data_IF_212370803749
#
_entry.id   IF_212370803749
#
_cell.length_a   1.000
_cell.length_b   1.000
_cell.length_c   1.000
_cell.angle_alpha   90.00
_cell.angle_beta   90.00
_cell.angle_gamma   90.00
#
_symmetry.space_group_name_H-M   'P 1'
#
loop_
_entity.id
_entity.type
_entity.pdbx_description
1 polymer ?
#
# COMPACT_ATOMS: atom_id res chain seq x y z
N UNK A 1 37.56 -41.45 16.56
CA UNK A 1 36.92 -40.71 15.78
C UNK A 1 36.08 -39.19 16.07
N UNK A 2 35.96 -38.46 14.94
CA UNK A 2 36.03 -37.13 15.06
C UNK A 2 34.61 -36.67 15.49
N UNK A 3 34.85 -35.97 16.40
CA UNK A 3 33.62 -34.84 16.60
C UNK A 3 32.87 -34.20 16.46
N UNK A 4 33.47 -33.59 14.99
CA UNK A 4 33.16 -32.74 14.25
C UNK A 4 31.58 -32.59 13.50
N UNK A 5 30.87 -33.02 13.63
CA UNK A 5 29.21 -33.81 13.36
C UNK A 5 28.67 -33.02 14.47
N UNK A 6 29.21 -32.72 15.15
CA UNK A 6 28.57 -32.06 16.91
C UNK A 6 28.30 -30.59 16.50
N UNK A 7 29.29 -30.06 16.17
CA UNK A 7 29.30 -28.71 15.87
C UNK A 7 28.83 -28.05 13.61
N UNK A 8 28.48 -28.77 13.41
CA UNK A 8 28.28 -28.42 11.68
C UNK A 8 26.72 -28.62 11.77
N UNK A 9 26.57 -27.22 11.75
CA UNK A 9 24.81 -27.13 11.60
C UNK A 9 24.72 -27.43 9.93
N UNK A 10 23.84 -28.19 9.65
CA UNK A 10 23.54 -28.66 8.00
C UNK A 10 22.48 -27.80 7.99
N UNK A 11 21.88 -26.36 8.00
CA UNK A 11 21.27 -25.73 7.32
C UNK A 11 20.82 -25.65 5.64
N UNK A 12 19.23 -25.67 5.31
CA UNK A 12 19.33 -25.80 3.93
C UNK A 12 19.56 -24.17 3.68
N UNK A 13 19.70 -24.23 2.01
CA UNK A 13 20.18 -22.94 1.64
C UNK A 13 19.44 -22.05 1.56
N UNK A 14 18.29 -22.71 0.98
CA UNK A 14 16.77 -21.63 1.28
C UNK A 14 16.52 -21.18 2.36
N UNK A 15 16.79 -21.79 4.15
CA UNK A 15 16.70 -21.14 5.52
C UNK A 15 18.11 -20.48 5.76
N UNK A 16 19.02 -20.19 4.59
CA UNK A 16 19.87 -18.95 4.70
C UNK A 16 19.83 -18.19 3.85
N UNK A 17 19.39 -18.08 3.06
CA UNK A 17 18.63 -17.32 1.91
C UNK A 17 17.57 -16.17 2.81
N UNK A 18 17.71 -15.87 3.63
CA UNK A 18 16.73 -14.74 3.82
C UNK A 18 16.16 -13.86 2.27
N UNK A 19 15.13 -14.24 1.77
CA UNK A 19 14.67 -13.11 0.83
C UNK A 19 15.14 -11.58 1.64
N UNK A 20 15.61 -10.89 0.58
CA UNK A 20 15.72 -9.49 1.51
C UNK A 20 14.41 -9.07 2.08
N UNK A 21 14.40 -9.25 3.08
CA UNK A 21 13.27 -8.18 3.72
C UNK A 21 12.97 -6.89 3.06
N UNK A 22 11.57 -6.59 2.69
CA UNK A 22 11.64 -5.90 1.52
C UNK A 22 11.32 -4.84 2.97
N UNK A 23 12.01 -3.95 3.56
CA UNK A 23 11.46 -3.02 4.41
C UNK A 23 10.48 -1.91 4.28
N UNK A 24 8.96 -2.72 4.08
CA UNK A 24 8.12 -1.87 3.94
C UNK A 24 8.32 -0.40 5.41
N UNK A 25 7.95 0.57 5.01
CA UNK A 25 7.59 1.84 6.00
C UNK A 25 6.31 1.77 6.25
N UNK A 26 5.96 1.89 7.21
CA UNK A 26 4.20 1.90 7.64
C UNK A 26 4.56 3.02 9.32
N UNK A 27 4.43 4.10 8.85
CA UNK A 27 3.89 5.02 10.23
C UNK A 27 2.97 4.50 11.33
N UNK A 28 3.65 5.17 12.24
CA UNK A 28 3.18 4.63 13.72
C UNK A 28 1.90 5.29 13.95
N UNK A 29 1.01 4.29 14.47
CA UNK A 29 0.02 4.41 14.46
C UNK A 29 -0.65 5.83 15.54
N UNK A 30 -0.12 5.71 16.71
CA UNK A 30 -0.19 6.33 17.56
C UNK A 30 -0.63 7.81 17.56
N UNK A 31 -0.09 8.38 16.60
CA UNK A 31 -0.31 10.01 16.39
C UNK A 31 -1.72 10.22 15.97
N UNK A 32 -3.02 9.18 15.40
CA UNK A 32 -3.69 9.48 14.44
C UNK A 32 -4.50 8.85 15.49
N UNK A 33 -5.24 9.85 16.01
CA UNK A 33 -6.69 9.35 16.58
C UNK A 33 -7.99 8.57 16.25
N UNK A 34 -7.73 8.60 14.76
CA UNK A 34 -9.25 8.16 13.85
C UNK A 34 -8.45 6.96 13.07
N UNK A 35 -7.72 6.12 13.16
CA UNK A 35 -6.68 5.34 12.52
C UNK A 35 -6.52 3.77 13.51
N UNK A 36 -7.21 2.95 13.10
CA UNK A 36 -7.23 1.57 14.19
C UNK A 36 -6.55 0.38 12.85
N UNK A 37 -5.82 0.11 13.56
CA UNK A 37 -5.00 -1.51 12.38
C UNK A 37 -6.15 -2.24 13.19
N UNK A 38 -7.19 -3.09 11.78
CA UNK A 38 -8.29 -4.26 12.14
C UNK A 38 -7.08 -5.43 11.55
N UNK A 39 -6.45 -5.41 11.60
CA UNK A 39 -5.49 -6.78 10.67
C UNK A 39 -5.99 -7.89 11.58
N UNK A 40 -5.57 -9.22 10.63
CA UNK A 40 -6.55 -10.37 10.69
C UNK A 40 -5.42 -11.76 10.72
N UNK A 41 -4.06 -11.38 9.67
CA UNK A 41 -3.18 -12.46 9.72
C UNK A 41 -1.78 -12.01 10.57
N UNK A 42 -1.06 -13.05 11.34
CA UNK A 42 0.04 -13.29 11.54
C UNK A 42 0.64 -13.91 10.72
N UNK A 43 1.60 -13.19 9.93
CA UNK A 43 2.78 -14.18 9.14
C UNK A 43 3.98 -13.80 9.83
N UNK A 44 5.39 -15.00 9.45
CA UNK A 44 6.20 -14.89 10.07
C UNK A 44 7.28 -13.37 9.82
N UNK A 45 6.77 -12.59 8.99
CA UNK A 45 7.51 -11.73 8.68
C UNK A 45 6.48 -10.28 8.91
N UNK A 46 5.80 -10.13 10.01
CA UNK A 46 4.21 -9.65 9.92
C UNK A 46 3.52 -9.02 9.06
N UNK A 47 2.43 -8.11 9.46
CA UNK A 47 1.11 -8.41 8.58
C UNK A 47 1.28 -7.60 7.61
N UNK A 48 1.37 -8.26 6.14
CA UNK A 48 1.85 -7.76 4.23
C UNK A 48 0.42 -7.35 3.88
N UNK A 49 -0.86 -7.48 4.54
CA UNK A 49 -2.10 -7.08 4.01
C UNK A 49 -2.95 -6.44 5.57
N UNK A 50 -2.80 -5.17 5.49
CA UNK A 50 -3.34 -4.28 6.67
C UNK A 50 -5.25 -3.82 6.03
N UNK A 51 -5.67 -3.74 6.81
CA UNK A 51 -6.92 -3.18 7.19
C UNK A 51 -6.81 -2.11 8.35
N UNK A 52 -7.65 -0.63 7.66
CA UNK A 52 -7.42 0.53 8.89
C UNK A 52 -9.00 0.18 8.86
N UNK A 53 -9.40 0.89 9.78
CA UNK A 53 -10.64 1.32 10.68
C UNK A 53 -10.21 3.01 10.35
N UNK A 54 -11.06 3.95 10.06
CA UNK A 54 -10.80 5.26 9.72
C UNK A 54 -11.99 5.51 10.23
N UNK A 55 -11.87 6.87 11.36
CA UNK A 55 -12.96 7.74 11.81
C UNK A 55 -12.96 9.53 11.18
N UNK A 56 -11.86 9.29 10.70
CA UNK A 56 -10.87 10.77 10.21
C UNK A 56 -10.10 10.42 8.81
N UNK A 57 -10.97 10.75 8.17
CA UNK A 57 -10.09 11.14 6.45
C UNK A 57 -8.96 11.68 6.73
N UNK A 58 -8.92 13.17 7.81
CA UNK A 58 -7.74 13.78 7.87
C UNK A 58 -6.48 13.03 7.96
N UNK A 59 -6.27 12.14 9.08
CA UNK A 59 -5.65 11.61 9.59
C UNK A 59 -5.32 10.12 8.73
N UNK A 60 -5.93 9.78 8.23
CA UNK A 60 -5.99 8.70 6.51
C UNK A 60 -5.14 9.19 5.36
N UNK A 61 -4.95 10.39 4.90
CA UNK A 61 -4.39 11.10 4.08
C UNK A 61 -3.24 11.35 4.52
N UNK A 62 -3.08 12.26 6.32
CA UNK A 62 -2.32 12.54 6.83
C UNK A 62 -0.74 11.38 6.43
N UNK A 63 -1.85 10.29 7.19
CA UNK A 63 -1.00 8.77 7.05
C UNK A 63 -0.59 7.85 6.20
N UNK A 64 -1.54 7.91 4.82
CA UNK A 64 -0.87 8.06 3.16
C UNK A 64 0.23 8.93 3.20
N UNK A 65 0.37 10.29 3.23
CA UNK A 65 1.26 11.58 3.43
C UNK A 65 2.45 11.05 3.68
N UNK A 66 3.05 10.71 4.67
CA UNK A 66 4.29 9.59 5.38
C UNK A 66 4.51 8.76 4.05
N UNK A 67 3.71 8.45 4.25
CA UNK A 67 4.24 6.74 3.27
C UNK A 67 4.91 6.93 1.34
N UNK A 68 3.76 8.22 1.35
CA UNK A 68 4.64 8.61 -0.04
C UNK A 68 5.83 9.29 0.10
N UNK A 69 6.12 10.05 1.10
CA UNK A 69 6.70 10.85 1.82
C UNK A 69 8.41 10.17 1.80
N UNK A 70 8.11 9.29 2.41
CA UNK A 70 9.35 8.25 2.51
C UNK A 70 9.53 7.80 1.58
N UNK A 71 8.64 7.14 0.84
CA UNK A 71 9.23 6.26 -0.40
C UNK A 71 10.00 7.55 -1.60
N UNK A 72 9.23 8.64 -1.61
CA UNK A 72 10.11 9.11 -2.44
C UNK A 72 11.38 9.67 -2.38
N UNK A 73 11.99 9.75 -1.10
CA UNK A 73 12.87 9.68 -0.53
C UNK A 73 14.28 8.60 -0.93
N UNK A 74 13.64 7.48 -1.33
CA UNK A 74 14.33 6.48 -1.59
C UNK A 74 15.07 6.54 -3.25
N UNK A 75 16.48 5.50 -3.09
CA UNK A 75 17.23 5.93 -4.47
C UNK A 75 16.41 5.53 -5.54
N UNK A 76 16.92 6.46 -6.54
CA UNK A 76 15.67 6.51 -7.77
C UNK A 76 15.68 5.11 -8.52
N UNK A 77 16.42 4.05 -8.35
CA UNK A 77 17.05 3.09 -8.97
C UNK A 77 16.21 1.56 -8.35
N UNK A 78 15.69 1.74 -7.28
CA UNK A 78 15.54 0.92 -6.16
C UNK A 78 14.28 0.55 -5.64
N UNK A 79 13.03 1.49 -5.98
CA UNK A 79 12.04 1.29 -5.49
C UNK A 79 10.75 0.89 -6.56
N UNK A 80 10.30 -0.19 -6.34
CA UNK A 80 8.84 -0.51 -6.95
C UNK A 80 8.19 0.59 -7.40
N UNK A 81 6.59 0.13 -7.77
CA UNK A 81 5.42 0.64 -7.69
C UNK A 81 4.44 0.74 -6.80
N UNK A 82 4.13 2.34 -6.20
CA UNK A 82 2.65 2.53 -5.37
C UNK A 82 1.91 2.52 -5.94
N UNK A 83 0.62 1.33 -6.20
CA UNK A 83 -0.60 1.37 -6.92
C UNK A 83 -1.61 1.76 -5.71
N UNK A 84 -2.28 2.94 -6.48
CA UNK A 84 -3.14 3.76 -5.70
C UNK A 84 -4.41 3.77 -6.01
N UNK A 85 -5.04 3.20 -5.49
CA UNK A 85 -6.96 3.13 -6.17
C UNK A 85 -7.62 3.52 -5.06
N UNK A 86 -8.21 4.52 -5.76
CA UNK A 86 -9.29 5.82 -5.29
C UNK A 86 -10.66 5.29 -6.01
N UNK A 87 -11.18 4.29 -4.91
CA UNK A 87 -12.81 3.99 -4.65
C UNK A 87 -13.56 5.23 -4.13
N UNK A 88 -13.23 5.76 -3.58
CA UNK A 88 -13.63 7.13 -2.75
C UNK A 88 -13.57 8.72 -2.94
N UNK A 89 -13.08 8.41 -4.36
CA UNK A 89 -12.67 10.09 -4.31
C UNK A 89 -12.10 10.80 -3.47
N UNK A 90 -11.11 10.15 -2.80
CA UNK A 90 -10.01 11.01 -1.65
C UNK A 90 -8.96 11.13 -2.32
N UNK A 91 -8.11 10.69 -3.27
CA UNK A 91 -6.77 10.84 -3.48
C UNK A 91 -6.45 11.90 -4.64
N UNK A 92 -7.68 11.95 -5.44
CA UNK A 92 -7.74 12.72 -6.70
C UNK A 92 -6.31 12.42 -7.48
N UNK A 93 -5.94 13.69 -8.36
CA UNK A 93 -4.76 13.33 -9.10
C UNK A 93 -3.73 14.78 -9.13
N UNK A 94 -2.38 14.91 -9.04
CA UNK A 94 -1.61 16.13 -9.27
C UNK A 94 -2.19 17.09 -9.51
N UNK A 95 -2.70 17.01 -10.83
CA UNK A 95 -2.94 18.14 -11.77
C UNK A 95 -4.95 18.55 -11.25
N UNK A 96 -5.57 18.40 -10.15
CA UNK A 96 -6.58 18.59 -9.47
C UNK A 96 -6.61 19.41 -8.18
N UNK A 97 -6.46 21.16 -8.28
CA UNK A 97 -6.25 21.97 -7.07
C UNK A 97 -6.91 21.42 -6.04
N UNK A 98 -5.87 21.25 -4.81
CA UNK A 98 -6.90 20.74 -3.39
C UNK A 98 -7.20 19.78 -3.39
N UNK A 99 -6.67 18.49 -4.60
CA UNK A 99 -6.08 17.03 -3.90
C UNK A 99 -5.14 16.95 -3.64
N UNK A 100 -5.52 15.27 -2.68
CA UNK A 100 -4.35 14.95 -1.95
C UNK A 100 -3.30 14.69 -2.59
N UNK A 101 -3.28 14.12 -3.80
CA UNK A 101 -2.11 13.97 -4.55
C UNK A 101 -1.27 15.52 -4.60
N UNK A 102 -2.54 16.20 -5.29
CA UNK A 102 -1.20 17.67 -5.63
C UNK A 102 -1.28 18.65 -4.32
N UNK A 103 -1.65 18.09 -3.50
CA UNK A 103 -0.81 18.67 -2.16
C UNK A 103 0.40 17.67 -1.41
N UNK A 104 0.33 16.80 -1.88
CA UNK A 104 1.74 16.23 -2.06
C UNK A 104 2.90 16.22 -2.32
N UNK A 105 2.55 16.56 -4.00
CA UNK A 105 3.54 16.68 -5.07
C UNK A 105 3.83 18.47 -4.60
N UNK A 106 3.08 19.27 -4.02
CA UNK A 106 3.11 20.45 -4.10
C UNK A 106 4.11 20.64 -2.79
N UNK A 107 4.08 19.55 -1.72
CA UNK A 107 5.34 19.99 -0.53
C UNK A 107 6.42 18.90 -0.99
N UNK A 108 6.00 17.96 -1.68
CA UNK A 108 7.83 17.41 -1.95
C UNK A 108 8.68 18.35 -3.24
N UNK A 109 8.01 19.34 -4.08
CA UNK A 109 8.64 20.24 -4.92
C UNK A 109 9.06 21.58 -4.05
N UNK A 110 10.36 21.64 -4.04
CA UNK A 110 11.08 22.81 -3.77
C UNK A 110 10.19 23.73 -3.82
N UNK A 111 9.35 24.60 -2.96
CA UNK A 111 9.44 26.19 -2.66
C UNK A 111 10.49 26.69 -2.48
N UNK A 112 11.55 27.95 -3.39
CA UNK A 112 12.21 28.86 -3.05
C UNK A 112 11.88 29.57 -1.49
N UNK A 113 12.37 29.32 -0.50
CA UNK A 113 12.18 29.91 0.54
C UNK A 113 11.93 29.45 1.42
N UNK A 114 11.60 28.30 1.90
CA UNK A 114 10.94 27.83 2.86
C UNK A 114 11.71 26.45 3.20
N UNK A 115 12.62 26.43 4.38
CA UNK A 115 13.02 25.39 5.50
C UNK A 115 12.32 24.49 5.90
N UNK A 116 11.69 23.48 5.65
CA UNK A 116 11.26 22.23 6.37
C UNK A 116 11.95 20.89 5.28
N UNK A 117 12.86 20.32 5.64
CA UNK A 117 13.65 18.77 5.74
C UNK A 117 13.59 18.53 3.94
N UNK A 118 14.61 18.51 3.58
CA UNK A 118 15.98 18.64 2.68
C UNK A 118 15.01 18.40 1.27
N UNK A 119 14.07 19.08 0.10
CA UNK A 119 12.90 19.32 -0.68
C UNK A 119 13.89 18.47 -2.07
N UNK A 120 13.18 17.52 -1.93
CA UNK A 120 13.97 16.51 -3.40
C UNK A 120 13.89 17.46 -4.39
N UNK A 121 14.93 17.35 -5.70
CA UNK A 121 14.99 18.06 -6.88
C UNK A 121 13.51 17.94 -7.54
N UNK A 122 13.11 19.21 -8.16
CA UNK A 122 12.09 19.06 -9.25
C UNK A 122 11.90 17.92 -9.72
N UNK A 123 12.86 17.04 -10.25
CA UNK A 123 13.34 16.16 -11.43
C UNK A 123 12.97 14.93 -10.48
N UNK A 124 13.21 14.71 -9.23
CA UNK A 124 13.30 13.47 -8.37
C UNK A 124 11.49 13.37 -7.83
N UNK A 125 11.50 14.55 -8.03
CA UNK A 125 9.71 14.53 -7.56
C UNK A 125 9.26 14.34 -8.73
N UNK A 126 9.30 14.87 -10.18
CA UNK A 126 8.49 14.58 -11.23
C UNK A 126 8.94 12.58 -11.73
N UNK A 127 10.54 12.57 -11.42
CA UNK A 127 10.63 10.83 -11.42
C UNK A 127 9.51 9.85 -10.31
N UNK A 128 9.59 10.28 -9.40
CA UNK A 128 8.64 9.34 -8.63
C UNK A 128 7.21 9.36 -9.19
N UNK A 129 6.54 10.67 -9.15
CA UNK A 129 5.39 10.68 -9.77
C UNK A 129 4.63 9.55 -10.99
N UNK A 130 5.80 9.85 -11.85
CA UNK A 130 5.53 9.77 -13.22
C UNK A 130 6.26 8.17 -13.43
N UNK A 131 6.95 7.40 -12.76
CA UNK A 131 7.86 6.15 -12.69
C UNK A 131 7.37 5.38 -11.63
N UNK A 132 6.25 5.17 -10.86
CA UNK A 132 6.05 4.93 -9.47
C UNK A 132 4.90 4.74 -8.76
N UNK A 133 4.70 6.03 -8.79
CA UNK A 133 2.87 6.08 -8.15
C UNK A 133 2.12 5.83 -10.27
N UNK A 134 1.21 4.52 -9.38
CA UNK A 134 0.13 4.50 -10.40
C UNK A 134 -1.10 4.61 -9.88
N UNK A 135 -2.06 5.50 -10.73
CA UNK A 135 -3.54 5.55 -9.83
C UNK A 135 -5.01 4.81 -10.68
N UNK A 136 -5.56 3.95 -9.79
CA UNK A 136 -6.81 4.12 -10.63
C UNK A 136 -8.26 4.22 -10.02
N UNK A 137 -8.56 5.56 -10.72
CA UNK A 137 -9.55 5.85 -10.12
C UNK A 137 -11.26 5.74 -10.99
N UNK A 138 -10.74 4.91 -11.64
CA UNK A 138 -12.12 4.23 -12.37
C UNK A 138 -12.98 3.13 -11.83
N UNK A 139 -12.66 3.03 -10.53
CA UNK A 139 -13.23 1.86 -9.67
C UNK A 139 -14.69 2.40 -9.07
N UNK A 140 -15.92 1.78 -9.87
CA UNK A 140 -17.25 2.13 -9.17
C UNK A 140 -17.89 1.00 -8.53
N UNK A 141 -17.43 0.02 -8.47
CA UNK A 141 -18.15 -1.27 -7.85
C UNK A 141 -16.97 -2.07 -7.11
N UNK A 142 -17.36 -2.79 -5.60
CA UNK A 142 -16.64 -3.90 -5.39
C UNK A 142 -16.41 -5.01 -6.12
N UNK A 143 -17.29 -5.68 -6.90
CA UNK A 143 -16.49 -6.11 -8.16
C UNK A 143 -15.89 -6.31 -8.83
N UNK A 144 -16.32 -4.82 -9.68
CA UNK A 144 -14.75 -4.15 -10.43
C UNK A 144 -13.74 -4.16 -9.98
N UNK A 145 -13.79 -3.67 -8.72
CA UNK A 145 -12.06 -3.79 -7.83
C UNK A 145 -11.75 -5.15 -7.91
N UNK A 146 -12.77 -6.01 -7.51
CA UNK A 146 -12.23 -8.00 -7.29
C UNK A 146 -11.90 -8.21 -8.86
N UNK A 147 -12.28 -7.67 -9.47
CA UNK A 147 -12.14 -8.50 -11.12
C UNK A 147 -10.65 -8.09 -11.58
N UNK A 148 -10.55 -6.38 -11.42
CA UNK A 148 -9.18 -5.90 -11.98
C UNK A 148 -7.87 -6.55 -11.31
N UNK A 149 -8.37 -6.31 -9.46
CA UNK A 149 -6.93 -7.04 -8.51
C UNK A 149 -6.73 -8.51 -8.85
N UNK A 150 -8.04 -9.29 -9.06
CA UNK A 150 -7.96 -10.65 -9.33
C UNK A 150 -6.74 -10.81 -10.92
N UNK A 151 -7.63 -9.78 -11.75
CA UNK A 151 -6.91 -10.38 -12.94
C UNK A 151 -5.28 -9.94 -12.29
N UNK A 152 -4.51 -8.99 -12.04
CA UNK A 152 -3.41 -8.87 -11.45
C UNK A 152 -2.76 -10.00 -10.76
N UNK A 153 -3.28 -10.90 -9.83
CA UNK A 153 -2.77 -11.55 -9.06
C UNK A 153 -3.01 -13.07 -9.93
N UNK A 154 -3.66 -13.40 -11.03
CA UNK A 154 -3.91 -14.07 -11.96
C UNK A 154 -2.93 -14.34 -13.72
N UNK A 155 -2.75 -13.01 -13.72
CA UNK A 155 -1.69 -12.70 -15.25
C UNK A 155 -0.31 -12.71 -14.93
N UNK A 156 -0.26 -11.70 -14.23
CA UNK A 156 1.25 -11.57 -13.93
C UNK A 156 1.82 -12.50 -12.69
N UNK A 157 2.91 -13.49 -13.71
CA UNK A 157 4.18 -13.98 -12.93
C UNK A 157 5.26 -12.87 -12.13
N UNK A 158 5.38 -12.68 -11.25
CA UNK A 158 6.64 -12.14 -10.81
C UNK A 158 7.71 -12.13 -11.71
N UNK A 159 8.17 -12.69 -12.42
CA UNK A 159 9.35 -12.89 -13.01
C UNK A 159 9.26 -12.50 -14.45
N UNK A 160 7.90 -11.77 -14.65
CA UNK A 160 7.64 -10.92 -15.83
C UNK A 160 7.72 -9.43 -15.38
N UNK A 161 7.32 -9.20 -14.30
CA UNK A 161 7.28 -7.73 -14.01
C UNK A 161 8.80 -7.29 -14.36
N UNK A 162 8.80 -5.92 -15.23
CA UNK A 162 10.10 -4.63 -14.82
C UNK A 162 10.12 -4.27 -14.06
N UNK A 163 9.53 -3.99 -12.94
CA UNK A 163 9.35 -3.22 -11.64
C UNK A 163 8.71 -4.47 -10.64
N UNK A 164 8.86 -4.36 -9.25
CA UNK A 164 8.30 -4.79 -8.39
C UNK A 164 7.28 -3.81 -7.95
N UNK A 165 6.34 -4.50 -7.19
CA UNK A 165 5.08 -3.78 -6.74
C UNK A 165 5.65 -3.87 -4.73
N UNK A 166 5.63 -2.43 -4.57
CA UNK A 166 6.06 -2.34 -3.26
C UNK A 166 4.51 -1.73 -2.63
N UNK A 167 3.54 -1.44 -2.68
CA UNK A 167 2.47 -0.95 -2.09
C UNK A 167 1.31 -1.26 -2.60
N UNK A 168 0.06 -1.17 -2.48
CA UNK A 168 -0.96 -1.29 -2.76
C UNK A 168 -1.91 -0.46 -1.73
N UNK A 169 -2.71 0.85 -2.24
CA UNK A 169 -3.49 1.52 -1.57
C UNK A 169 -4.44 1.46 -1.85
N UNK A 170 -5.30 0.96 -1.26
CA UNK A 170 -6.91 0.93 -1.39
C UNK A 170 -7.73 2.04 -0.61
N UNK A 171 -8.14 2.87 -1.00
CA UNK A 171 -9.03 4.26 -0.48
C UNK A 171 -10.12 3.42 0.22
N UNK A 172 -10.77 4.29 0.86
CA UNK A 172 -12.19 4.15 1.65
C UNK A 172 -13.20 3.10 1.06
N UNK A 173 -13.15 1.64 1.07
CA UNK A 173 -14.43 0.54 0.76
C UNK A 173 -15.58 0.98 0.81
N UNK A 174 -15.88 1.57 2.18
CA UNK A 174 -17.06 1.91 2.83
C UNK A 174 -18.26 2.24 1.80
N UNK A 175 -17.75 2.92 1.30
CA UNK A 175 -18.55 3.65 -0.47
C UNK A 175 -19.32 2.12 -1.23
N UNK A 176 -19.03 1.24 -1.21
CA UNK A 176 -19.38 -0.03 -1.59
C UNK A 176 -20.47 -0.78 -0.52
N UNK A 177 -20.36 -0.55 0.61
CA UNK A 177 -20.94 -0.94 1.85
C UNK A 177 -22.34 -1.26 1.89
N UNK A 178 -23.07 0.59 1.18
CA UNK A 178 -24.47 0.58 1.10
C UNK A 178 -24.98 -0.20 0.61
N UNK A 179 -24.79 -0.80 -0.51
CA UNK A 179 -25.12 -1.64 -1.55
C UNK A 179 -25.06 -3.38 -1.00
N UNK A 180 -24.40 -3.49 -0.32
CA UNK A 180 -24.17 -5.06 0.35
C UNK A 180 -24.79 -5.14 1.38
N UNK A 181 -25.25 -3.82 2.28
CA UNK A 181 -26.21 -3.85 3.51
C UNK A 181 -27.16 -4.27 3.60
N UNK A 182 -27.77 -3.44 1.96
CA UNK A 182 -29.32 -3.90 1.70
C UNK A 182 -29.67 -4.94 1.23
N UNK A 183 -28.72 -5.64 0.53
CA UNK A 183 -29.14 -7.26 0.26
C UNK A 183 -28.27 -8.28 0.96
N UNK A 184 -27.86 -7.61 1.94
CA UNK A 184 -27.42 -8.72 2.59
C UNK A 184 -26.40 -9.74 2.29
N UNK A 185 -25.74 -10.04 1.52
CA UNK A 185 -24.37 -10.37 0.62
C UNK A 185 -23.75 -9.61 0.62
N UNK A 186 -22.74 -10.50 1.56
CA UNK A 186 -21.15 -10.22 1.78
C UNK A 186 -20.05 -10.82 0.90
N UNK A 187 -20.67 -11.59 -0.12
CA UNK A 187 -19.39 -12.47 -0.27
C UNK A 187 -18.29 -11.47 -1.45
N UNK A 188 -18.99 -10.63 -2.10
CA UNK A 188 -17.81 -9.43 -2.52
C UNK A 188 -17.06 -9.16 -1.91
N UNK A 189 -17.06 -8.78 -0.27
CA UNK A 189 -16.35 -8.32 0.66
C UNK A 189 -15.66 -9.70 1.08
N UNK A 190 -16.04 -10.84 0.88
CA UNK A 190 -14.89 -12.00 1.45
C UNK A 190 -14.39 -12.46 0.21
N UNK A 191 -14.44 -11.76 -0.62
CA UNK A 191 -13.07 -12.02 -2.22
C UNK A 191 -12.44 -11.44 -2.24
N UNK A 192 -13.10 -9.59 -1.75
CA UNK A 192 -11.80 -8.73 -1.63
C UNK A 192 -10.95 -8.79 -0.39
N UNK A 193 -11.25 -9.48 0.57
CA UNK A 193 -9.81 -9.62 1.69
C UNK A 193 -8.88 -10.67 1.41
N UNK A 194 -9.83 -12.15 0.60
CA UNK A 194 -8.87 -12.78 -0.41
C UNK A 194 -8.13 -12.32 -1.25
N UNK A 195 -8.34 -11.85 -2.35
CA UNK A 195 -7.58 -11.58 -3.55
C UNK A 195 -6.63 -10.05 -2.62
N UNK A 196 -6.96 -9.18 -1.65
CA UNK A 196 -5.70 -8.84 -1.04
C UNK A 196 -4.87 -9.13 -0.30
N UNK A 197 -5.16 -10.35 0.27
CA UNK A 197 -3.98 -11.09 0.50
C UNK A 197 -3.74 -11.93 -0.10
N UNK A 198 -4.37 -12.98 -1.24
CA UNK A 198 -3.57 -13.17 -2.32
C UNK A 198 -2.27 -12.16 -3.11
N UNK A 199 -3.03 -10.59 -3.13
CA UNK A 199 -1.35 -10.04 -3.82
C UNK A 199 -0.49 -9.43 -2.76
N UNK A 200 -0.54 -9.70 -1.98
CA UNK A 200 0.28 -9.35 -0.76
C UNK A 200 1.17 -10.49 -0.74
N UNK A 201 1.15 -11.56 -0.63
CA UNK A 201 1.85 -12.61 -0.67
C UNK A 201 2.69 -12.92 -2.18
N UNK A 202 1.55 -13.17 -2.84
CA UNK A 202 1.91 -13.58 -4.86
C UNK A 202 2.79 -12.00 -5.06
N UNK A 203 2.99 -11.01 -4.47
CA UNK A 203 3.87 -9.69 -5.13
C UNK A 203 4.74 -9.79 -3.95
N UNK A 204 4.93 -10.02 -2.20
CA UNK A 204 6.18 -9.88 -1.77
C UNK A 204 5.05 -7.98 -1.23
N UNK A 205 4.40 -7.67 -1.13
CA UNK A 205 4.27 -5.77 -1.37
C UNK A 205 3.03 -5.84 -0.36
N UNK A 206 3.48 -4.51 0.54
CA UNK A 206 2.43 -4.05 1.21
C UNK A 206 1.10 -3.49 0.98
N UNK A 207 0.00 -4.33 1.19
CA UNK A 207 -1.74 -4.53 0.91
C UNK A 207 -2.13 -3.54 1.90
N UNK A 208 -2.56 -2.11 1.74
CA UNK A 208 -3.14 -1.80 2.59
C UNK A 208 -4.66 -1.36 2.16
N UNK A 209 -5.71 -1.35 3.11
CA UNK A 209 -7.53 -1.24 2.35
C UNK A 209 -7.50 -0.28 3.56
N UNK A 210 -8.80 0.91 3.79
CA UNK A 210 -9.09 1.31 4.61
C UNK A 210 -10.97 1.54 4.13
N UNK A 211 -11.45 1.27 5.69
CA UNK A 211 -12.89 1.25 5.89
C UNK A 211 -13.28 2.12 7.18
N UNK A 212 -14.53 2.37 6.65
CA UNK A 212 -14.88 3.54 8.07
C UNK A 212 -16.49 2.88 8.67
N UNK A 213 -16.18 2.32 9.44
CA UNK A 213 -17.40 2.07 10.28
C UNK A 213 -18.47 3.33 10.69
N UNK A 214 -19.60 3.22 9.98
CA UNK A 214 -20.55 4.08 11.27
C UNK A 214 -20.51 3.69 12.32
N UNK A 215 -19.85 3.69 13.64
CA UNK A 215 -20.45 3.90 14.22
C UNK A 215 -21.91 3.57 14.62
N UNK A 216 -22.37 2.54 15.76
CA UNK A 216 -23.86 2.57 16.13
C UNK A 216 -24.37 3.30 17.02
#
# INVERSE_FOLDING_TARGET
MDNLHQYVRIDNLSDLLDYPSRDFFLPELDPYQGLELVTKDDEAHGPRYIQMDVFNTKDWLSFLEKIIFKESQQDKNTGGLVLLIDCAFQLGSVSIPNSFLNSVYSKLTPKSGLNQQQPLSSEQVSQFFSRRLVLWNDVTSLDQLNNKLGAISNSLSFEYMDRSLDYVIISNVSVFYWQMRDSGDFRDLVRFHSICKGLSHDYECMTISSMSYIAR
#
